data_IF_130690789476
#
_entry.id   IF_130690789476
#
_cell.length_a   1.000
_cell.length_b   1.000
_cell.length_c   1.000
_cell.angle_alpha   90.00
_cell.angle_beta   90.00
_cell.angle_gamma   90.00
#
_symmetry.space_group_name_H-M   'P 1'
#
loop_
_entity.id
_entity.type
_entity.pdbx_description
1 polymer ?
#
# COMPACT_ATOMS: atom_id res chain seq x y z
N UNK A 1 -1.76 11.48 38.05
CA UNK A 1 -1.38 10.32 37.48
C UNK A 1 -2.04 9.43 36.96
N UNK A 2 -1.87 9.90 35.25
CA UNK A 2 -2.69 8.62 34.47
C UNK A 2 -1.45 8.01 34.13
N UNK A 3 -1.67 6.77 34.21
CA UNK A 3 -0.63 5.90 33.75
C UNK A 3 -1.42 4.64 33.04
N UNK A 4 -1.69 5.08 31.93
CA UNK A 4 -1.95 3.98 31.29
C UNK A 4 -2.43 3.94 29.63
N UNK A 5 -0.97 3.29 29.14
CA UNK A 5 -1.53 2.78 27.67
C UNK A 5 -1.02 3.54 26.42
N UNK A 6 0.72 3.68 26.73
CA UNK A 6 1.61 4.20 25.68
C UNK A 6 2.37 3.31 24.90
N UNK A 7 1.50 2.50 24.15
CA UNK A 7 1.20 1.56 22.85
C UNK A 7 0.65 1.68 21.62
N UNK A 8 -0.54 1.87 21.90
CA UNK A 8 -1.71 2.20 20.91
C UNK A 8 -1.54 3.97 20.12
N UNK A 9 -1.13 4.40 21.20
CA UNK A 9 -1.37 6.10 20.56
C UNK A 9 -0.01 6.25 19.71
N UNK A 10 0.79 5.38 20.23
CA UNK A 10 2.10 6.13 19.14
C UNK A 10 1.72 5.41 17.88
N UNK A 11 1.31 4.23 17.35
CA UNK A 11 1.12 3.77 16.39
C UNK A 11 0.10 4.55 15.88
N UNK A 12 -1.27 5.16 16.40
CA UNK A 12 -1.74 5.91 15.51
C UNK A 12 -1.16 6.89 15.20
N UNK A 13 -0.03 7.61 15.62
CA UNK A 13 0.30 8.87 15.59
C UNK A 13 1.82 8.63 14.52
N UNK A 14 2.15 7.30 14.70
CA UNK A 14 3.45 6.77 13.27
C UNK A 14 2.54 6.57 12.53
N UNK A 15 1.02 6.26 12.07
CA UNK A 15 0.85 6.39 10.97
C UNK A 15 0.81 6.55 10.02
N UNK A 16 0.37 8.30 9.64
CA UNK A 16 0.29 9.11 9.43
C UNK A 16 1.75 9.84 9.32
N UNK A 17 2.75 9.64 10.16
CA UNK A 17 4.30 10.00 9.76
C UNK A 17 4.85 9.03 8.69
N UNK A 18 4.39 7.49 9.23
CA UNK A 18 5.05 6.46 7.32
C UNK A 18 3.87 6.73 6.79
N UNK A 19 3.04 7.42 6.36
CA UNK A 19 2.24 7.38 5.56
C UNK A 19 3.11 8.55 4.69
N UNK A 20 3.02 9.66 5.35
CA UNK A 20 4.45 10.84 4.68
C UNK A 20 5.72 10.33 3.96
N UNK A 21 6.04 9.41 5.12
CA UNK A 21 7.60 9.22 4.63
C UNK A 21 7.75 8.69 3.49
N UNK A 22 6.61 6.97 3.13
CA UNK A 22 6.31 6.26 2.34
C UNK A 22 5.96 7.04 0.99
N UNK A 23 4.93 8.29 1.31
CA UNK A 23 4.79 9.18 -0.06
C UNK A 23 5.90 10.08 -0.21
N UNK A 24 6.35 11.01 0.35
CA UNK A 24 7.94 11.72 0.45
C UNK A 24 9.40 11.09 -0.05
N UNK A 25 9.17 9.97 0.45
CA UNK A 25 10.64 8.84 -0.01
C UNK A 25 10.64 8.52 -1.45
N UNK A 26 10.41 8.23 -2.22
CA UNK A 26 9.99 7.77 -3.54
C UNK A 26 10.58 9.15 -4.22
N UNK A 27 9.64 10.84 -4.10
CA UNK A 27 10.33 11.84 -4.23
C UNK A 27 11.39 12.33 -3.67
N UNK A 28 11.58 12.13 -2.72
CA UNK A 28 13.34 12.50 -2.09
C UNK A 28 14.59 11.92 -3.04
N UNK A 29 14.10 10.16 -3.64
CA UNK A 29 14.98 9.14 -4.08
C UNK A 29 15.45 9.87 -5.79
N UNK A 30 14.46 10.13 -6.18
CA UNK A 30 14.47 10.89 -8.08
C UNK A 30 14.27 12.53 -7.65
N UNK A 31 15.55 13.44 -7.19
CA UNK A 31 14.95 14.72 -7.49
C UNK A 31 15.21 15.30 -9.10
N UNK A 32 15.68 14.29 -9.94
CA UNK A 32 16.13 14.75 -11.07
C UNK A 32 15.25 14.39 -12.24
N UNK A 33 14.09 13.95 -12.30
CA UNK A 33 13.03 13.26 -13.47
C UNK A 33 12.08 14.58 -13.39
N UNK A 34 12.11 14.90 -14.31
CA UNK A 34 10.78 15.76 -14.63
C UNK A 34 9.46 15.65 -14.82
N UNK A 35 9.14 14.46 -14.27
CA UNK A 35 7.95 13.86 -13.99
C UNK A 35 7.92 12.59 -13.87
N UNK A 36 6.92 12.42 -12.55
CA UNK A 36 6.48 11.18 -11.61
C UNK A 36 6.88 9.59 -12.51
N UNK A 37 7.03 8.96 -12.14
CA UNK A 37 7.23 7.44 -12.76
C UNK A 37 6.35 6.75 -11.71
N UNK A 38 5.67 5.73 -12.24
CA UNK A 38 4.49 4.47 -11.59
C UNK A 38 5.16 4.02 -10.33
N UNK A 39 6.57 4.02 -10.22
CA UNK A 39 7.02 3.07 -8.87
C UNK A 39 7.48 3.81 -8.25
N UNK A 40 7.68 5.20 -8.00
CA UNK A 40 7.23 6.05 -7.28
C UNK A 40 5.73 5.66 -6.77
N UNK A 41 5.07 5.67 -7.29
CA UNK A 41 3.67 6.05 -6.47
C UNK A 41 2.69 4.36 -6.75
N UNK A 42 3.17 3.85 -6.27
CA UNK A 42 3.14 2.25 -5.95
C UNK A 42 3.02 1.77 -4.47
N UNK A 43 4.27 2.52 -3.81
CA UNK A 43 4.28 3.17 -2.29
C UNK A 43 3.12 3.30 -1.62
N UNK A 44 2.62 4.67 -2.43
CA UNK A 44 1.56 5.40 -1.77
C UNK A 44 0.49 4.54 -2.50
N UNK A 45 0.25 3.88 -3.49
CA UNK A 45 -0.72 3.26 -3.95
C UNK A 45 -1.10 1.49 -3.21
N UNK A 46 -0.14 1.11 -3.02
CA UNK A 46 -0.26 -0.03 -1.65
C UNK A 46 -0.47 0.09 -0.22
N UNK A 47 0.31 1.24 0.57
CA UNK A 47 0.41 1.56 2.11
C UNK A 47 -0.77 2.37 2.29
N UNK A 48 -1.11 3.36 1.63
CA UNK A 48 -1.98 4.89 1.44
C UNK A 48 -3.38 4.00 1.14
N UNK A 49 -3.92 3.81 -0.54
CA UNK A 49 -4.64 3.70 -0.60
C UNK A 49 -5.02 2.27 -0.39
N UNK A 50 -4.07 1.33 -0.75
CA UNK A 50 -4.28 -0.32 -0.43
C UNK A 50 -4.70 -1.07 0.77
N UNK A 51 -3.56 -0.45 1.83
CA UNK A 51 -4.25 -0.71 3.07
C UNK A 51 -5.52 -0.08 3.70
N UNK A 52 -5.70 0.77 3.22
CA UNK A 52 -6.75 1.98 4.14
C UNK A 52 -7.98 1.18 3.12
N UNK A 53 -8.05 0.55 2.19
CA UNK A 53 -9.19 0.23 1.52
C UNK A 53 -9.30 -1.22 1.80
N UNK A 54 -8.30 -2.08 2.59
CA UNK A 54 -8.53 -3.37 3.17
C UNK A 54 -8.83 -3.30 4.57
N UNK A 55 -8.69 -2.19 5.11
CA UNK A 55 -8.96 -2.09 6.74
C UNK A 55 -10.69 -1.44 6.44
N UNK A 56 -11.22 -0.60 5.74
CA UNK A 56 -12.26 -0.25 6.10
C UNK A 56 -13.33 -1.35 5.22
N UNK A 57 -13.03 -2.28 3.97
CA UNK A 57 -13.72 -3.53 3.52
C UNK A 57 -13.18 -4.59 4.84
N UNK A 58 -12.43 -5.25 5.74
CA UNK A 58 -12.07 -5.60 6.09
C UNK A 58 -13.12 -5.60 7.32
N UNK A 59 -13.19 -4.42 7.80
CA UNK A 59 -14.17 -3.77 9.07
C UNK A 59 -15.25 -4.29 8.95
N UNK A 60 -16.05 -3.75 7.61
CA UNK A 60 -17.39 -3.69 7.21
C UNK A 60 -17.99 -4.84 7.04
N UNK A 61 -17.19 -5.48 5.95
CA UNK A 61 -17.64 -6.69 4.95
C UNK A 61 -16.48 -7.86 5.35
N UNK A 62 -15.52 -7.79 5.89
CA UNK A 62 -14.76 -9.33 6.27
C UNK A 62 -15.04 -9.83 6.94
N UNK A 63 -15.74 -11.19 6.36
CA UNK A 63 -16.84 -12.71 7.19
C UNK A 63 -15.44 -13.60 6.82
N UNK A 64 -14.41 -13.32 5.75
CA UNK A 64 -13.54 -14.93 5.71
C UNK A 64 -12.12 -14.39 5.85
N UNK A 65 -11.25 -14.87 7.03
CA UNK A 65 -10.33 -14.62 7.59
C UNK A 65 -9.50 -15.74 6.72
N UNK A 66 -7.87 -14.67 6.47
CA UNK A 66 -6.96 -15.77 6.23
C UNK A 66 -6.30 -16.29 7.81
N UNK A 67 -6.20 -17.63 7.06
CA UNK A 67 -5.58 -19.25 7.78
C UNK A 67 -4.11 -18.15 8.59
N UNK A 68 -4.11 -17.76 9.88
CA UNK A 68 -2.56 -17.30 10.60
C UNK A 68 -2.68 -15.79 10.62
N UNK A 69 -3.26 -14.89 10.05
CA UNK A 69 -3.82 -13.56 10.33
C UNK A 69 -4.70 -13.49 10.62
N UNK A 70 -4.95 -12.17 11.08
CA UNK A 70 -6.31 -11.33 11.73
C UNK A 70 -6.78 -10.76 10.00
N UNK A 71 -6.28 -10.71 9.05
CA UNK A 71 -6.57 -10.02 8.11
C UNK A 71 -7.54 -10.73 7.06
N UNK A 72 -8.35 -10.46 6.22
CA UNK A 72 -9.91 -10.55 6.19
C UNK A 72 -9.40 -11.35 3.97
N UNK A 73 -9.84 -12.07 3.48
CA UNK A 73 -9.97 -11.89 2.02
C UNK A 73 -10.55 -10.79 1.69
N UNK A 74 -11.56 -10.36 2.23
CA UNK A 74 -12.94 -9.45 1.19
C UNK A 74 -11.69 -7.79 1.60
N UNK A 75 -10.71 -7.69 2.44
CA UNK A 75 -10.07 -6.77 2.72
C UNK A 75 -8.83 -6.53 1.47
N UNK A 76 -8.01 -8.14 1.44
CA UNK A 76 -7.25 -8.21 0.18
C UNK A 76 -7.93 -7.85 -1.37
N UNK A 77 -9.21 -8.32 -0.89
CA UNK A 77 -9.74 -8.06 -2.49
C UNK A 77 -9.80 -6.58 -2.93
N UNK A 78 -10.18 -6.01 -1.79
CA UNK A 78 -10.48 -4.42 -1.85
C UNK A 78 -9.18 -3.72 -2.07
N UNK A 79 -7.60 -4.40 -1.44
CA UNK A 79 -6.50 -3.47 -1.62
C UNK A 79 -5.84 -4.13 -3.20
N UNK A 80 -6.63 -5.57 -3.30
CA UNK A 80 -6.38 -5.19 -5.06
C UNK A 80 -6.70 -4.36 -5.91
N UNK A 81 -8.17 -4.26 -5.76
CA UNK A 81 -8.93 -3.44 -6.68
C UNK A 81 -8.31 -1.90 -6.47
N UNK A 82 -8.43 -1.63 -5.39
CA UNK A 82 -7.51 -0.26 -4.74
C UNK A 82 -6.68 0.04 -5.18
N UNK A 83 -5.39 -0.79 -5.91
CA UNK A 83 -4.12 -0.12 -6.01
C UNK A 83 -4.06 -0.49 -7.67
N UNK A 84 -4.78 -1.24 -7.83
CA UNK A 84 -5.12 -1.41 -9.66
C UNK A 84 -6.02 -0.25 -10.61
N UNK A 85 -7.04 -0.04 -9.90
CA UNK A 85 -7.96 1.28 -10.18
C UNK A 85 -6.63 2.52 -10.15
N UNK A 86 -5.96 2.61 -8.91
CA UNK A 86 -4.77 3.43 -8.62
C UNK A 86 -3.95 3.92 -9.67
N UNK A 87 -3.31 2.80 -10.18
CA UNK A 87 -1.93 2.58 -10.42
C UNK A 87 -2.78 2.80 -12.45
N UNK A 88 -3.59 2.49 -12.80
CA UNK A 88 -4.49 2.51 -13.96
C UNK A 88 -4.87 3.74 -14.32
N UNK A 89 -5.08 4.78 -13.58
CA UNK A 89 -5.69 5.98 -13.04
C UNK A 89 -4.39 7.11 -12.95
N UNK A 90 -3.59 6.81 -12.57
CA UNK A 90 -2.19 7.21 -12.79
C UNK A 90 -1.51 7.54 -13.97
N UNK A 91 -1.32 6.44 -14.57
CA UNK A 91 -0.74 6.01 -16.27
C UNK A 91 -0.75 7.09 -16.96
N UNK A 92 -1.59 7.84 -16.92
CA UNK A 92 -1.74 9.11 -18.01
C UNK A 92 -1.31 10.44 -17.05
N UNK A 93 -1.00 10.68 -16.06
CA UNK A 93 -0.34 11.33 -15.44
C UNK A 93 1.35 11.19 -15.34
N UNK A 94 2.02 10.51 -15.33
CA UNK A 94 3.52 9.94 -15.22
C UNK A 94 3.76 9.79 -16.81
N UNK A 95 5.28 9.65 -17.06
CA UNK A 95 6.00 9.77 -18.00
C UNK A 95 6.60 8.42 -18.23
N UNK A 96 6.76 8.18 -19.42
CA UNK A 96 7.24 6.63 -20.77
C UNK A 96 8.21 6.06 -19.80
N UNK A 97 8.16 5.32 -19.93
CA UNK A 97 7.45 4.16 -20.31
C UNK A 97 6.70 3.53 -19.17
N UNK A 98 5.61 3.63 -19.55
CA UNK A 98 4.11 2.83 -18.59
C UNK A 98 4.47 1.29 -18.72
N UNK A 99 3.70 1.14 -17.83
CA UNK A 99 4.14 -0.67 -17.68
C UNK A 99 2.75 -0.98 -18.17
N UNK A 100 2.52 -2.35 -18.66
CA UNK A 100 1.29 -2.84 -19.43
C UNK A 100 0.21 -2.91 -18.36
N UNK A 101 -0.82 -3.07 -18.45
CA UNK A 101 -1.91 -3.24 -17.21
C UNK A 101 -2.12 -4.76 -16.71
N UNK A 102 -1.30 -5.90 -17.45
CA UNK A 102 -0.77 -7.21 -17.37
C UNK A 102 0.04 -6.88 -15.87
N UNK A 103 1.35 -6.11 -15.60
CA UNK A 103 2.08 -5.70 -14.97
C UNK A 103 1.70 -5.29 -13.67
N UNK A 104 1.09 -4.33 -13.95
CA UNK A 104 0.44 -3.35 -12.82
C UNK A 104 -0.79 -4.64 -11.62
N UNK A 105 -1.73 -5.27 -12.94
CA UNK A 105 -2.47 -6.37 -12.09
C UNK A 105 -1.60 -7.48 -11.74
N UNK A 106 -0.31 -8.05 -12.28
CA UNK A 106 0.87 -9.46 -10.91
C UNK A 106 1.21 -8.18 -10.31
N UNK A 107 1.56 -6.99 -10.06
CA UNK A 107 2.04 -6.69 -9.32
C UNK A 107 0.68 -6.18 -8.03
N UNK A 108 -0.56 -5.70 -7.92
CA UNK A 108 -1.09 -5.40 -7.17
C UNK A 108 -1.49 -6.95 -6.97
N UNK A 109 -1.87 -7.82 -7.16
CA UNK A 109 -1.73 -9.31 -6.68
C UNK A 109 -0.59 -9.48 -6.12
N UNK A 110 0.29 -8.93 -5.93
CA UNK A 110 1.69 -9.72 -5.13
C UNK A 110 1.71 -9.24 -3.70
N UNK A 111 1.58 -7.30 -4.25
CA UNK A 111 1.23 -6.42 -3.22
C UNK A 111 0.03 -7.09 -2.46
N UNK A 112 -1.28 -7.72 -2.52
CA UNK A 112 -2.41 -7.86 -1.72
C UNK A 112 -2.09 -9.17 -1.13
N UNK A 113 -1.43 -10.31 -1.56
CA UNK A 113 -0.96 -11.23 -1.36
C UNK A 113 0.29 -11.23 -0.33
N UNK A 114 0.98 -10.31 -0.48
CA UNK A 114 2.11 -9.88 0.78
C UNK A 114 1.40 -9.30 1.95
N UNK A 115 0.54 -8.10 2.05
CA UNK A 115 0.11 -7.96 2.84
C UNK A 115 -1.00 -9.03 3.71
N UNK A 116 -1.68 -9.79 3.27
CA UNK A 116 -2.73 -10.81 3.98
C UNK A 116 -1.84 -11.93 4.54
N UNK A 117 -0.08 -12.02 4.10
CA UNK A 117 0.56 -13.03 5.13
C UNK A 117 1.66 -12.40 6.19
N UNK A 118 1.53 -10.89 6.03
CA UNK A 118 2.36 -10.08 6.88
C UNK A 118 1.63 -8.98 7.81
N UNK A 119 1.98 -9.36 9.49
CA UNK A 119 1.18 -8.65 9.82
C UNK A 119 1.77 -7.02 10.62
N UNK A 120 2.93 -7.10 10.60
CA UNK A 120 3.74 -5.99 11.37
C UNK A 120 5.14 -5.13 10.44
N UNK A 121 5.20 -5.94 9.40
CA UNK A 121 6.08 -4.94 8.32
C UNK A 121 5.72 -4.78 7.17
N UNK A 122 4.17 -4.80 7.10
CA UNK A 122 3.83 -4.46 5.55
C UNK A 122 3.79 -3.27 4.93
N UNK A 123 3.89 -2.25 5.95
CA UNK A 123 3.93 -0.67 5.51
C UNK A 123 5.54 -0.40 4.91
N UNK A 124 6.51 -1.20 5.15
CA UNK A 124 8.21 -1.37 4.74
C UNK A 124 7.77 -2.16 3.57
N UNK A 125 7.37 -3.79 3.41
CA UNK A 125 7.77 -4.09 3.06
C UNK A 125 6.98 -3.73 1.56
N UNK A 126 6.27 -3.22 1.28
CA UNK A 126 4.87 -3.27 0.54
C UNK A 126 5.88 -2.09 -0.55
N UNK A 127 6.13 -1.19 0.12
CA UNK A 127 6.72 -0.63 -1.08
C UNK A 127 7.58 -0.73 -1.64
N UNK A 128 8.68 -1.73 -0.93
CA UNK A 128 9.66 -2.39 -1.54
C UNK A 128 9.68 -3.11 -2.51
N UNK A 129 8.36 -4.13 -2.15
CA UNK A 129 7.76 -5.49 -3.16
C UNK A 129 7.20 -4.61 -4.50
N UNK A 130 6.82 -3.38 -4.15
CA UNK A 130 6.40 -2.75 -5.29
C UNK A 130 7.40 -1.84 -6.31
N UNK A 131 7.81 -1.44 -5.32
CA UNK A 131 9.34 -0.69 -6.61
C UNK A 131 9.88 -2.16 -6.75
N UNK A 132 10.35 -2.75 -6.48
CA UNK A 132 11.23 -3.86 -7.13
C UNK A 132 10.55 -4.61 -8.57
N UNK A 133 9.00 -4.57 -8.31
CA UNK A 133 8.04 -5.23 -9.42
C UNK A 133 7.98 -4.08 -11.02
N UNK A 134 7.73 -2.87 -10.67
CA UNK A 134 8.00 -1.89 -11.64
C UNK A 134 8.69 -1.42 -12.06
#
# INVERSE_FOLDING_TARGET
>A
MLAFKDGQDADILLTPIYLLFGVFLPLFLSPNDESPHLYHLVGVAAVGVGDSFAAIIGLNYGKTKWPRTNKTVEGSLAMFSAIVIFLMASQPFCSAPSPSCVVIFFVSLILSVVEAITENIDNILLPIVGYLLL
#
